data_IF_164454675881
#
_entry.id   IF_164454675881
#
_cell.length_a   1.000
_cell.length_b   1.000
_cell.length_c   1.000
_cell.angle_alpha   90.00
_cell.angle_beta   90.00
_cell.angle_gamma   90.00
#
_symmetry.space_group_name_H-M   'P 1'
#
loop_
_entity.id
_entity.type
_entity.pdbx_description
1 polymer ?
#
# COMPACT_ATOMS: atom_id res chain seq x y z
N UNK A 1 90.87 -24.13 64.69
CA UNK A 1 91.40 -24.97 63.98
C UNK A 1 90.03 -25.54 63.35
N UNK A 2 89.58 -25.55 62.44
CA UNK A 2 88.00 -26.32 62.09
C UNK A 2 88.36 -27.48 61.06
N UNK A 3 87.97 -28.26 61.45
CA UNK A 3 87.91 -30.01 60.74
C UNK A 3 87.29 -29.88 59.57
N UNK A 4 87.60 -30.11 58.55
CA UNK A 4 86.55 -30.38 57.33
C UNK A 4 85.69 -31.33 57.32
N UNK A 5 84.63 -31.52 57.88
CA UNK A 5 83.16 -32.52 58.28
C UNK A 5 82.83 -33.24 56.66
N UNK A 6 83.83 -34.05 56.59
CA UNK A 6 83.63 -35.19 54.89
C UNK A 6 82.44 -35.67 54.71
N UNK A 7 81.09 -35.04 54.10
CA UNK A 7 80.34 -35.54 54.28
C UNK A 7 80.16 -36.65 52.93
N UNK A 8 79.94 -37.80 53.43
CA UNK A 8 79.95 -38.83 52.27
C UNK A 8 78.68 -38.69 51.68
N UNK A 9 79.73 -39.27 50.08
CA UNK A 9 79.00 -39.14 49.11
C UNK A 9 77.68 -39.39 48.59
N UNK A 10 76.47 -40.16 49.74
CA UNK A 10 75.34 -40.56 49.25
C UNK A 10 74.31 -39.69 49.86
N UNK A 11 74.51 -39.47 51.16
CA UNK A 11 73.58 -38.22 51.76
C UNK A 11 73.63 -37.20 51.33
N UNK A 12 74.84 -35.91 50.98
CA UNK A 12 74.51 -35.01 50.15
C UNK A 12 73.56 -35.13 48.66
N UNK A 13 73.36 -36.39 48.24
CA UNK A 13 72.99 -36.85 47.05
C UNK A 13 71.60 -36.68 47.24
N UNK A 14 71.06 -36.98 48.21
CA UNK A 14 70.03 -37.23 48.54
C UNK A 14 69.19 -35.96 49.26
N UNK A 15 69.87 -35.17 49.87
CA UNK A 15 69.55 -34.10 50.31
C UNK A 15 69.62 -32.71 49.34
N UNK A 16 70.11 -33.08 48.36
CA UNK A 16 70.30 -32.24 46.97
C UNK A 16 68.78 -32.27 46.19
N UNK A 17 68.45 -33.97 45.89
CA UNK A 17 67.54 -34.70 45.27
C UNK A 17 66.17 -33.59 46.19
N UNK A 18 66.02 -34.32 47.74
CA UNK A 18 64.95 -33.54 47.69
C UNK A 18 64.89 -31.66 48.26
N UNK A 19 65.68 -31.13 48.11
CA UNK A 19 66.02 -29.74 47.80
C UNK A 19 65.30 -29.34 46.52
N UNK A 20 65.87 -29.96 45.39
CA UNK A 20 65.29 -30.09 43.75
C UNK A 20 63.41 -30.11 43.45
N UNK A 21 63.11 -31.64 44.46
CA UNK A 21 61.82 -31.56 44.45
C UNK A 21 61.52 -30.78 44.86
N UNK A 22 61.72 -29.74 46.44
CA UNK A 22 61.09 -28.97 47.01
C UNK A 22 60.80 -27.65 46.10
N UNK A 23 61.72 -27.59 45.43
CA UNK A 23 61.55 -26.44 44.37
C UNK A 23 61.19 -26.53 43.38
N UNK A 24 60.98 -27.99 42.65
CA UNK A 24 60.22 -27.66 41.28
C UNK A 24 58.34 -27.97 41.89
N UNK A 25 57.97 -28.59 43.39
CA UNK A 25 56.84 -28.50 43.67
C UNK A 25 56.53 -26.81 43.98
N UNK A 26 57.48 -26.24 44.28
CA UNK A 26 56.81 -24.88 44.45
C UNK A 26 56.69 -24.03 43.59
N UNK A 27 57.22 -24.38 42.55
CA UNK A 27 57.21 -23.50 41.01
C UNK A 27 56.32 -24.15 40.43
N UNK A 28 55.46 -25.67 40.53
CA UNK A 28 54.47 -25.57 39.80
C UNK A 28 52.65 -25.15 40.72
N UNK A 29 52.74 -24.97 42.43
CA UNK A 29 52.30 -24.20 42.58
C UNK A 29 51.86 -23.13 42.05
N UNK A 30 53.41 -22.25 42.21
CA UNK A 30 53.41 -21.06 41.88
C UNK A 30 52.29 -20.58 40.06
N UNK A 31 53.34 -21.51 39.78
CA UNK A 31 52.30 -21.57 38.09
C UNK A 31 50.72 -21.52 38.17
N UNK A 32 50.38 -22.16 38.91
CA UNK A 32 49.12 -22.42 39.20
C UNK A 32 48.26 -21.58 39.99
N UNK A 33 49.05 -20.95 41.02
CA UNK A 33 48.30 -20.04 41.57
C UNK A 33 48.18 -18.65 40.23
N UNK A 34 48.82 -18.09 39.24
CA UNK A 34 49.51 -17.33 38.29
C UNK A 34 48.36 -17.41 37.15
N UNK A 35 48.51 -18.84 37.05
CA UNK A 35 46.88 -19.00 35.92
C UNK A 35 45.45 -19.17 36.32
N UNK A 36 45.67 -19.22 37.87
CA UNK A 36 44.64 -18.76 38.35
C UNK A 36 43.71 -17.10 38.24
N UNK A 37 44.50 -16.62 38.76
CA UNK A 37 44.68 -15.49 38.65
C UNK A 37 44.08 -14.27 37.46
N UNK A 38 45.03 -14.75 36.32
CA UNK A 38 44.69 -14.78 35.22
C UNK A 38 43.68 -15.10 34.57
N UNK A 39 43.01 -16.70 35.05
CA UNK A 39 41.72 -16.54 34.34
C UNK A 39 40.39 -15.69 34.82
N UNK A 40 40.78 -15.62 36.31
CA UNK A 40 39.82 -14.66 37.45
C UNK A 40 39.65 -13.45 36.65
N UNK A 41 40.94 -12.77 36.47
CA UNK A 41 40.85 -11.55 36.06
C UNK A 41 40.08 -11.85 34.29
N UNK A 42 40.54 -12.60 33.48
CA UNK A 42 39.89 -12.42 31.97
C UNK A 42 37.92 -13.30 32.39
N UNK A 43 38.01 -13.40 33.52
CA UNK A 43 36.59 -13.93 33.36
C UNK A 43 35.85 -12.71 33.96
N UNK A 44 36.11 -11.76 34.74
CA UNK A 44 36.04 -10.47 35.60
C UNK A 44 35.40 -9.95 34.43
N UNK A 45 36.52 -9.60 33.14
CA UNK A 45 36.52 -8.60 32.26
C UNK A 45 35.17 -9.26 31.13
N UNK A 46 35.64 -10.43 30.82
CA UNK A 46 34.05 -10.71 30.20
C UNK A 46 32.83 -10.97 30.72
N UNK A 47 32.86 -11.20 32.07
CA UNK A 47 31.39 -11.00 32.25
C UNK A 47 30.80 -9.85 32.40
N UNK A 48 32.17 -7.82 32.75
CA UNK A 48 32.08 -6.64 32.72
C UNK A 48 31.16 -6.04 31.56
N UNK A 49 31.89 -6.76 29.95
CA UNK A 49 31.65 -6.95 28.79
C UNK A 49 30.79 -7.43 28.10
N UNK A 50 30.16 -8.26 28.69
CA UNK A 50 28.42 -9.40 29.13
C UNK A 50 27.28 -8.06 29.34
N UNK A 51 28.10 -7.60 30.52
CA UNK A 51 27.07 -6.60 31.24
C UNK A 51 26.57 -5.35 30.13
N UNK A 52 27.39 -4.95 29.88
CA UNK A 52 27.96 -3.56 28.99
C UNK A 52 26.78 -4.07 27.64
N UNK A 53 27.05 -5.08 26.81
CA UNK A 53 27.05 -5.72 25.93
C UNK A 53 25.16 -5.81 25.95
N UNK A 54 24.40 -6.78 27.02
CA UNK A 54 23.23 -6.56 27.33
C UNK A 54 22.75 -5.56 27.39
N UNK A 55 23.18 -4.43 28.24
CA UNK A 55 22.80 -2.71 28.50
C UNK A 55 22.41 -2.10 27.27
N UNK A 56 23.54 -2.39 25.90
CA UNK A 56 23.62 -1.96 25.14
C UNK A 56 22.61 -2.31 24.24
N UNK A 57 22.18 -3.51 23.96
CA UNK A 57 20.69 -4.56 23.88
C UNK A 57 19.72 -4.43 24.04
N UNK A 58 19.58 -3.92 25.52
CA UNK A 58 18.49 -3.09 25.83
C UNK A 58 17.83 -2.36 25.60
N UNK A 59 18.65 -1.19 25.42
CA UNK A 59 18.97 0.51 25.04
C UNK A 59 18.07 0.29 23.62
N UNK A 60 19.02 -0.52 23.03
CA UNK A 60 18.21 -0.58 21.06
C UNK A 60 16.83 -1.25 21.29
N UNK A 61 16.52 -2.50 21.71
CA UNK A 61 15.15 -2.95 22.00
C UNK A 61 14.17 -2.05 22.32
N UNK A 62 14.75 -1.27 22.80
CA UNK A 62 13.59 0.02 23.78
C UNK A 62 13.25 0.85 22.33
N UNK A 63 14.52 1.48 22.12
CA UNK A 63 14.25 2.01 20.75
C UNK A 63 13.97 1.54 19.52
N UNK A 64 13.95 0.04 18.95
CA UNK A 64 12.96 -0.24 18.27
C UNK A 64 11.95 -0.45 18.19
N UNK A 65 11.58 -0.69 19.83
CA UNK A 65 9.74 -0.57 19.89
C UNK A 65 9.06 0.96 19.80
N UNK A 66 9.97 1.97 20.33
CA UNK A 66 9.47 3.03 20.10
C UNK A 66 9.32 3.30 19.20
N UNK A 67 9.79 2.86 18.04
CA UNK A 67 10.24 3.15 16.76
C UNK A 67 8.92 2.93 16.04
N UNK A 68 9.03 1.75 16.22
CA UNK A 68 7.76 0.67 15.58
C UNK A 68 6.36 1.85 16.32
N UNK A 69 6.01 1.99 17.54
CA UNK A 69 4.75 2.29 17.68
C UNK A 69 4.96 3.76 17.07
N UNK A 70 5.51 4.61 16.74
CA UNK A 70 5.79 6.18 16.00
C UNK A 70 5.26 5.54 14.65
N UNK A 71 6.15 4.61 13.75
CA UNK A 71 5.84 3.99 12.30
C UNK A 71 4.34 3.68 11.96
N UNK A 72 3.70 2.80 13.11
CA UNK A 72 2.21 2.33 13.36
C UNK A 72 1.50 3.67 13.58
N UNK A 73 1.67 4.76 14.08
CA UNK A 73 1.17 5.97 14.28
C UNK A 73 1.01 6.84 13.12
N UNK A 74 2.30 6.87 11.92
CA UNK A 74 2.44 7.64 10.82
C UNK A 74 1.39 6.82 9.67
N UNK A 75 1.46 5.82 9.70
CA UNK A 75 0.98 4.69 8.57
C UNK A 75 -0.53 4.86 9.27
N UNK A 76 -1.23 4.58 10.60
CA UNK A 76 -2.65 5.22 10.50
C UNK A 76 -3.37 6.62 10.37
N UNK A 77 -2.59 7.41 10.03
CA UNK A 77 -2.17 9.33 9.83
C UNK A 77 -2.50 9.02 8.41
N UNK A 78 -1.58 8.21 7.78
CA UNK A 78 -1.46 8.66 6.30
C UNK A 78 -2.69 7.54 5.53
N UNK A 79 -2.82 6.44 6.26
CA UNK A 79 -4.32 5.78 5.34
C UNK A 79 -5.54 6.27 5.79
N UNK A 80 -5.97 7.47 6.95
CA UNK A 80 -6.99 8.62 7.38
C UNK A 80 -7.33 9.43 6.64
N UNK A 81 -5.68 9.77 5.78
CA UNK A 81 -6.24 11.05 5.16
C UNK A 81 -6.35 10.99 3.48
N UNK A 82 -5.86 9.65 3.25
CA UNK A 82 -5.81 8.71 2.25
C UNK A 82 -7.53 8.54 1.60
N UNK A 83 -8.36 7.77 3.06
CA UNK A 83 -9.12 7.61 3.15
C UNK A 83 -10.35 9.14 2.58
N UNK A 84 -10.04 9.81 3.60
CA UNK A 84 -10.32 11.25 3.20
C UNK A 84 -10.24 11.64 1.98
N UNK A 85 -9.73 11.56 1.29
CA UNK A 85 -9.31 12.15 -0.25
C UNK A 85 -9.99 11.19 -0.81
N UNK A 86 -10.35 9.72 -0.89
CA UNK A 86 -11.09 8.81 -1.68
C UNK A 86 -12.49 9.29 -1.42
N UNK A 87 -12.80 9.72 -0.51
CA UNK A 87 -14.48 9.66 -0.07
C UNK A 87 -15.19 11.35 -0.53
N UNK A 88 -13.47 12.20 -0.62
CA UNK A 88 -14.41 13.73 -1.18
C UNK A 88 -14.89 12.91 -3.24
N UNK A 89 -13.47 12.13 -3.83
CA UNK A 89 -13.30 11.90 -5.35
C UNK A 89 -14.90 11.32 -5.05
N UNK A 90 -15.24 10.39 -4.69
CA UNK A 90 -16.54 9.61 -4.51
C UNK A 90 -17.73 10.37 -4.49
N UNK A 91 -17.94 11.38 -3.38
CA UNK A 91 -19.34 12.58 -3.70
C UNK A 91 -18.88 13.06 -5.22
N UNK A 92 -17.98 13.86 -5.25
CA UNK A 92 -17.71 14.68 -6.28
C UNK A 92 -18.12 14.09 -7.80
N UNK A 93 -17.69 12.54 -7.43
CA UNK A 93 -17.86 11.67 -9.19
C UNK A 93 -19.57 11.15 -9.05
N UNK A 94 -19.92 11.30 -7.83
CA UNK A 94 -21.50 10.84 -7.58
C UNK A 94 -22.25 11.85 -8.15
N UNK A 95 -21.95 13.42 -7.52
CA UNK A 95 -22.52 14.86 -8.27
C UNK A 95 -22.65 14.44 -9.13
N UNK A 96 -21.26 14.49 -10.23
CA UNK A 96 -21.34 14.79 -11.53
C UNK A 96 -22.31 13.86 -12.13
N UNK A 97 -22.51 12.53 -11.84
CA UNK A 97 -23.21 11.17 -12.37
C UNK A 97 -24.22 11.83 -12.13
N UNK A 98 -24.75 12.26 -11.13
CA UNK A 98 -26.42 12.95 -10.96
C UNK A 98 -26.36 13.91 -11.76
N UNK A 99 -26.02 15.17 -12.30
CA UNK A 99 -26.04 16.10 -12.84
C UNK A 99 -26.28 15.77 -14.13
N UNK A 100 -25.19 14.91 -14.29
CA UNK A 100 -25.35 14.00 -16.32
C UNK A 100 -26.76 13.50 -16.17
N UNK A 101 -27.09 12.56 -15.01
CA UNK A 101 -28.31 11.99 -15.15
C UNK A 101 -29.13 12.97 -15.22
N UNK A 102 -29.56 13.83 -14.66
CA UNK A 102 -30.63 15.06 -15.04
C UNK A 102 -30.71 15.71 -16.30
N UNK A 103 -29.46 16.11 -16.52
CA UNK A 103 -29.33 16.58 -17.77
C UNK A 103 -29.98 15.61 -19.20
N UNK A 104 -29.42 14.37 -19.12
CA UNK A 104 -29.86 13.82 -19.69
C UNK A 104 -31.84 13.53 -19.41
N UNK A 105 -32.29 13.03 -18.66
CA UNK A 105 -33.32 13.16 -18.34
C UNK A 105 -34.38 14.35 -18.73
N UNK A 106 -33.98 15.69 -18.49
CA UNK A 106 -34.00 17.23 -19.28
C UNK A 106 -34.14 16.86 -20.48
N UNK A 107 -32.98 16.54 -20.99
CA UNK A 107 -33.40 16.09 -22.52
C UNK A 107 -34.13 15.38 -23.46
N UNK A 108 -34.58 14.38 -23.15
CA UNK A 108 -35.47 13.30 -22.99
C UNK A 108 -36.64 13.83 -23.50
N UNK A 109 -37.67 14.62 -22.32
CA UNK A 109 -39.14 14.87 -22.64
C UNK A 109 -38.71 16.23 -24.19
N UNK A 110 -37.22 16.87 -24.12
CA UNK A 110 -37.86 18.10 -24.50
C UNK A 110 -37.15 17.62 -26.44
N UNK A 111 -36.97 16.77 -26.33
CA UNK A 111 -36.50 15.87 -27.97
C UNK A 111 -37.44 15.49 -28.08
N UNK A 112 -38.28 14.46 -27.37
CA UNK A 112 -39.39 13.85 -27.87
C UNK A 112 -40.72 14.99 -28.15
N UNK A 113 -40.87 16.04 -26.99
CA UNK A 113 -41.97 16.68 -27.81
C UNK A 113 -41.65 17.64 -28.74
N UNK A 114 -40.56 17.86 -29.17
CA UNK A 114 -40.00 18.66 -30.71
C UNK A 114 -40.78 17.66 -31.57
N UNK A 115 -40.26 15.93 -31.51
CA UNK A 115 -40.43 15.64 -32.47
C UNK A 115 -42.12 15.08 -32.49
N UNK A 116 -42.59 15.22 -31.52
CA UNK A 116 -44.13 14.76 -31.73
C UNK A 116 -44.82 15.90 -32.50
N UNK A 117 -44.19 17.45 -32.14
CA UNK A 117 -44.87 18.85 -32.78
C UNK A 117 -44.29 18.20 -34.60
N UNK A 118 -43.02 18.05 -34.44
CA UNK A 118 -42.89 17.87 -35.76
C UNK A 118 -43.76 16.59 -36.98
N UNK A 119 -44.09 15.90 -35.85
CA UNK A 119 -44.79 14.71 -36.64
C UNK A 119 -46.25 15.56 -37.12
N UNK A 120 -46.98 16.57 -36.19
CA UNK A 120 -48.17 16.97 -35.98
C UNK A 120 -47.88 17.90 -37.43
N UNK A 121 -46.86 18.76 -37.64
CA UNK A 121 -46.56 19.60 -38.90
C UNK A 121 -46.79 18.87 -39.86
N UNK A 122 -46.04 17.68 -40.10
CA UNK A 122 -45.42 16.94 -41.29
C UNK A 122 -47.25 16.37 -42.00
N UNK A 123 -48.02 16.15 -40.53
CA UNK A 123 -49.21 15.29 -40.82
C UNK A 123 -50.01 16.61 -41.90
N UNK A 124 -49.65 17.77 -41.25
CA UNK A 124 -50.80 18.99 -41.84
C UNK A 124 -50.14 19.32 -43.17
N UNK A 125 -48.93 18.74 -43.40
CA UNK A 125 -48.35 19.32 -44.59
C UNK A 125 -49.26 18.16 -45.85
N UNK A 126 -49.33 16.81 -45.54
CA UNK A 126 -49.60 15.99 -45.91
C UNK A 126 -51.26 16.48 -46.55
N UNK A 127 -51.53 16.90 -45.19
CA UNK A 127 -53.34 16.89 -45.32
C UNK A 127 -53.28 18.12 -46.65
N UNK A 128 -52.50 19.40 -46.34
CA UNK A 128 -52.71 20.70 -47.24
C UNK A 128 -52.58 20.14 -48.67
N UNK A 129 -51.53 19.23 -48.86
CA UNK A 129 -51.13 19.02 -50.17
C UNK A 129 -52.20 17.91 -50.50
N UNK A 130 -53.04 16.71 -50.08
CA UNK A 130 -54.24 16.43 -50.64
C UNK A 130 -54.98 17.68 -51.04
N UNK A 131 -55.57 18.51 -50.01
CA UNK A 131 -56.60 19.63 -50.35
C UNK A 131 -56.21 20.31 -51.55
N UNK A 132 -54.67 20.29 -51.61
CA UNK A 132 -54.67 21.09 -53.36
C UNK A 132 -54.53 20.50 -54.46
N UNK A 133 -54.46 19.51 -54.15
CA UNK A 133 -54.81 18.18 -55.36
C UNK A 133 -56.24 18.24 -55.61
N UNK A 134 -57.11 18.06 -54.66
CA UNK A 134 -58.53 17.73 -54.43
C UNK A 134 -59.14 19.18 -55.12
N UNK A 135 -58.51 20.40 -55.18
CA UNK A 135 -58.78 21.97 -55.90
C UNK A 135 -58.13 22.20 -57.06
N UNK A 136 -57.59 20.83 -57.55
CA UNK A 136 -56.39 20.85 -58.93
C UNK A 136 -56.11 21.93 -58.88
N UNK A 137 -55.34 22.21 -58.04
CA UNK A 137 -53.84 23.53 -58.09
C UNK A 137 -52.47 22.39 -57.76
N UNK A 138 -52.49 21.44 -57.75
CA UNK A 138 -51.43 20.33 -58.08
C UNK A 138 -51.62 19.14 -58.86
N UNK A 139 -50.69 18.75 -59.77
CA UNK A 139 -50.78 17.60 -60.57
C UNK A 139 -50.69 16.68 -59.90
N UNK A 140 -50.94 15.73 -60.39
CA UNK A 140 -50.69 14.38 -59.56
C UNK A 140 -49.07 14.00 -59.38
N UNK A 141 -48.25 13.81 -60.54
CA UNK A 141 -47.19 13.77 -60.54
C UNK A 141 -46.11 14.68 -58.92
N UNK A 142 -46.56 15.74 -59.09
CA UNK A 142 -46.27 16.55 -57.94
C UNK A 142 -46.84 16.26 -56.47
N UNK A 143 -48.05 15.54 -56.62
CA UNK A 143 -48.81 15.46 -55.48
C UNK A 143 -47.97 13.99 -54.83
N UNK A 144 -48.04 12.94 -55.39
CA UNK A 144 -47.59 12.16 -55.34
C UNK A 144 -45.84 12.12 -55.10
N UNK A 145 -44.79 12.77 -55.02
CA UNK A 145 -43.23 13.37 -54.88
C UNK A 145 -43.58 13.83 -53.49
N UNK A 146 -44.62 15.13 -53.26
CA UNK A 146 -44.57 15.57 -51.81
C UNK A 146 -45.11 14.57 -50.97
N UNK A 147 -45.84 13.77 -51.48
CA UNK A 147 -47.19 12.90 -50.61
C UNK A 147 -45.69 11.83 -50.12
N UNK A 148 -44.90 11.13 -51.07
CA UNK A 148 -44.68 10.14 -50.32
C UNK A 148 -43.08 10.70 -49.80
N UNK A 149 -42.46 11.70 -50.00
CA UNK A 149 -41.69 12.66 -49.45
C UNK A 149 -41.88 12.33 -47.47
N UNK A 150 -43.11 12.92 -47.43
CA UNK A 150 -43.78 13.68 -46.40
C UNK A 150 -43.89 12.09 -45.31
N UNK A 151 -44.60 11.23 -46.26
CA UNK A 151 -44.91 9.93 -45.54
C UNK A 151 -43.63 9.42 -45.28
N UNK A 152 -42.53 9.22 -46.09
CA UNK A 152 -41.16 9.03 -45.51
C UNK A 152 -40.55 9.31 -44.29
N UNK A 153 -40.72 10.85 -44.09
CA UNK A 153 -40.22 11.42 -43.50
C UNK A 153 -40.76 11.02 -41.75
N UNK A 154 -42.42 11.07 -42.18
CA UNK A 154 -42.98 10.76 -40.79
C UNK A 154 -43.38 9.35 -40.18
N UNK A 155 -42.85 8.89 -41.51
CA UNK A 155 -42.38 7.08 -41.15
C UNK A 155 -41.41 7.10 -39.92
N UNK A 156 -39.73 8.16 -40.21
CA UNK A 156 -38.85 7.92 -39.82
C UNK A 156 -38.76 8.81 -38.39
N UNK A 157 -39.59 9.78 -38.39
CA UNK A 157 -40.16 10.51 -37.44
C UNK A 157 -41.02 9.29 -35.96
N UNK A 158 -42.01 8.65 -36.45
CA UNK A 158 -42.74 7.53 -35.91
C UNK A 158 -41.69 6.73 -35.02
N UNK A 159 -40.77 6.22 -35.87
CA UNK A 159 -39.52 5.07 -35.58
C UNK A 159 -39.47 5.94 -34.07
N UNK A 160 -38.56 6.52 -34.24
CA UNK A 160 -37.77 7.53 -33.60
C UNK A 160 -38.61 7.84 -32.65
N UNK A 161 -40.00 8.60 -32.40
CA UNK A 161 -40.35 8.61 -31.35
C UNK A 161 -40.77 7.10 -30.34
N UNK A 162 -41.21 6.24 -30.73
CA UNK A 162 -41.10 4.71 -30.70
C UNK A 162 -40.19 4.42 -29.97
N UNK A 163 -38.95 4.47 -30.12
CA UNK A 163 -37.67 4.45 -29.57
C UNK A 163 -37.37 5.08 -28.21
N UNK A 164 -37.66 6.66 -28.39
CA UNK A 164 -37.55 7.25 -27.19
C UNK A 164 -38.60 7.14 -26.12
N UNK A 165 -40.19 6.80 -26.40
CA UNK A 165 -41.07 6.09 -25.59
C UNK A 165 -40.88 5.00 -24.68
N UNK A 166 -39.92 3.82 -25.42
CA UNK A 166 -39.72 2.53 -24.62
C UNK A 166 -38.87 2.46 -23.48
#
# INVERSE_FOLDING_TARGET
>A
MLQPIAINGIGGILLLMIGLLSLILIAIIFSDSRTHKELETEAGEGAADAKKASAKLKKLSTRAEKMRKELHGREKKEVLTEMGRISKLWRSRRERLRMGIWEKIEAEPKELKDMKKKREEMSDLIDRAKAKYHKRELDEKSFREIVSSYQKELMELNLRIRELEK
#
